data_IF_699553719857
#
_entry.id   IF_699553719857
#
_cell.length_a   1.000
_cell.length_b   1.000
_cell.length_c   1.000
_cell.angle_alpha   90.00
_cell.angle_beta   90.00
_cell.angle_gamma   90.00
#
_symmetry.space_group_name_H-M   'P 1'
#
loop_
_entity.id
_entity.type
_entity.pdbx_description
1 polymer ?
#
# COMPACT_ATOMS: atom_id res chain seq x y z
N UNK A 1 3.22 6.06 18.50
CA UNK A 1 3.55 5.09 17.07
C UNK A 1 2.85 6.03 15.70
N UNK A 2 1.31 6.16 16.04
CA UNK A 2 1.01 6.58 14.93
C UNK A 2 1.00 7.83 14.55
N UNK A 3 1.60 8.65 15.19
CA UNK A 3 2.13 10.08 15.16
C UNK A 3 3.02 10.09 13.72
N UNK A 4 4.00 8.58 14.40
CA UNK A 4 4.93 8.38 12.92
C UNK A 4 4.66 8.03 11.30
N UNK A 5 3.48 7.31 11.93
CA UNK A 5 2.83 6.48 10.61
C UNK A 5 2.34 7.76 9.77
N UNK A 6 1.46 8.71 10.64
CA UNK A 6 0.97 9.57 9.48
C UNK A 6 2.19 10.41 9.46
N UNK A 7 3.09 10.90 9.69
CA UNK A 7 4.18 11.79 9.22
C UNK A 7 4.72 11.15 8.11
N UNK A 8 4.75 9.76 8.01
CA UNK A 8 5.59 9.25 6.44
C UNK A 8 3.66 9.41 5.93
N UNK A 9 3.16 9.17 6.02
CA UNK A 9 1.87 9.06 5.26
C UNK A 9 1.69 10.39 4.09
N UNK A 10 1.80 10.98 5.14
CA UNK A 10 2.09 12.84 4.31
C UNK A 10 3.00 13.25 3.95
N UNK A 11 4.43 12.40 3.75
CA UNK A 11 5.24 12.20 3.27
C UNK A 11 4.88 11.39 1.89
N UNK A 12 4.70 10.58 1.69
CA UNK A 12 4.27 10.10 0.44
C UNK A 12 3.63 10.70 -0.46
N UNK A 13 2.40 11.17 0.39
CA UNK A 13 1.35 12.16 0.06
C UNK A 13 2.04 13.19 -1.24
N UNK A 14 2.89 13.57 -0.34
CA UNK A 14 3.73 14.73 -0.82
C UNK A 14 4.48 14.53 -2.03
N UNK A 15 5.32 13.74 -1.93
CA UNK A 15 5.86 12.81 -3.21
C UNK A 15 5.05 12.66 -4.08
N UNK A 16 3.81 12.30 -4.24
CA UNK A 16 3.07 11.68 -4.98
C UNK A 16 2.43 13.30 -5.91
N UNK A 17 2.02 14.16 -5.00
CA UNK A 17 1.74 15.69 -5.68
C UNK A 17 3.01 16.44 -6.36
N UNK A 18 4.47 16.05 -5.81
CA UNK A 18 5.24 16.26 -7.05
C UNK A 18 5.38 15.32 -7.84
N UNK A 19 5.24 14.63 -8.08
CA UNK A 19 5.11 13.40 -9.16
C UNK A 19 4.11 13.73 -9.96
N UNK A 20 3.13 14.14 -9.61
CA UNK A 20 1.26 14.80 -10.41
C UNK A 20 2.28 16.54 -11.40
N UNK A 21 3.12 17.17 -10.76
CA UNK A 21 3.55 18.22 -11.22
C UNK A 21 4.50 17.66 -12.33
N UNK A 22 5.21 16.59 -12.35
CA UNK A 22 6.17 16.71 -12.95
C UNK A 22 7.48 16.34 -12.56
N UNK A 23 8.13 16.87 -11.42
CA UNK A 23 8.90 17.30 -10.61
C UNK A 23 10.19 16.32 -10.01
N UNK A 24 9.71 14.83 -10.04
CA UNK A 24 10.62 13.68 -9.89
C UNK A 24 10.75 13.10 -10.85
N UNK A 25 11.46 11.91 -10.98
CA UNK A 25 11.50 11.60 -11.93
C UNK A 25 12.10 10.37 -11.64
N UNK A 26 11.57 9.14 -12.12
CA UNK A 26 11.91 7.57 -11.54
C UNK A 26 12.35 6.55 -12.48
N UNK A 27 13.55 5.66 -12.87
CA UNK A 27 13.94 5.03 -14.02
C UNK A 27 12.35 4.25 -13.62
N UNK A 28 12.30 3.60 -15.00
CA UNK A 28 10.95 2.82 -14.94
C UNK A 28 11.31 1.45 -14.67
N UNK A 29 12.51 0.93 -14.76
CA UNK A 29 12.50 -0.06 -14.00
C UNK A 29 13.00 -0.58 -12.45
N UNK A 30 13.20 0.77 -12.11
CA UNK A 30 13.48 1.54 -10.56
C UNK A 30 11.97 0.86 -9.79
N UNK A 31 10.86 1.70 -10.64
CA UNK A 31 9.62 1.97 -10.51
C UNK A 31 9.20 0.76 -10.74
N UNK A 32 9.22 -0.09 -11.74
CA UNK A 32 8.83 -1.55 -11.70
C UNK A 32 8.92 -2.58 -10.92
N UNK A 33 10.34 -2.55 -10.16
CA UNK A 33 10.43 -3.35 -9.27
C UNK A 33 10.13 -2.91 -7.59
N UNK A 34 9.99 -1.67 -7.75
CA UNK A 34 8.97 -0.92 -6.38
C UNK A 34 7.99 -1.39 -6.48
N UNK A 35 6.78 -0.85 -7.47
CA UNK A 35 5.89 -1.92 -7.30
C UNK A 35 5.28 -3.11 -7.09
N UNK A 36 6.12 -3.80 -7.84
CA UNK A 36 6.10 -5.49 -7.44
C UNK A 36 6.76 -5.75 -5.91
N UNK A 37 7.59 -5.00 -5.38
CA UNK A 37 7.92 -5.58 -3.64
C UNK A 37 6.35 -4.69 -3.32
N UNK A 38 5.77 -3.69 -3.23
CA UNK A 38 4.43 -2.86 -2.83
C UNK A 38 3.43 -3.56 -2.80
N UNK A 39 3.23 -4.76 -4.03
CA UNK A 39 2.43 -5.72 -4.05
C UNK A 39 2.31 -6.86 -3.20
N UNK A 40 3.72 -7.28 -3.28
CA UNK A 40 4.19 -8.49 -2.52
C UNK A 40 3.89 -8.30 -1.09
N UNK A 41 4.05 -7.07 -0.33
CA UNK A 41 3.95 -6.65 0.45
C UNK A 41 2.54 -6.29 1.45
N UNK A 42 1.77 -5.85 0.52
CA UNK A 42 0.15 -5.66 0.50
C UNK A 42 -0.46 -6.76 0.68
N UNK A 43 -0.79 -7.78 -0.24
CA UNK A 43 -0.62 -9.12 -0.08
C UNK A 43 -0.35 -9.99 1.19
N UNK A 44 0.98 -9.73 1.93
CA UNK A 44 1.47 -10.49 2.98
C UNK A 44 0.87 -9.98 4.06
N UNK A 45 0.57 -8.28 4.13
CA UNK A 45 -0.39 -7.39 5.42
C UNK A 45 -1.80 -7.99 5.20
N UNK A 46 -2.76 -7.91 4.07
CA UNK A 46 -3.61 -8.35 3.92
C UNK A 46 -3.92 -9.76 4.31
N UNK A 47 -3.28 -10.49 4.17
CA UNK A 47 -3.13 -12.17 4.84
C UNK A 47 -2.67 -12.04 6.48
N UNK A 48 -1.89 -10.92 7.04
CA UNK A 48 -2.18 -10.86 8.09
C UNK A 48 -3.43 -10.25 9.27
N UNK A 49 -4.12 -9.64 8.59
CA UNK A 49 -5.28 -8.62 8.62
C UNK A 49 -6.50 -10.11 8.86
N UNK A 50 -6.44 -10.83 7.61
CA UNK A 50 -7.25 -12.05 7.83
C UNK A 50 -7.75 -13.25 8.74
N UNK A 51 -5.81 -13.14 9.03
CA UNK A 51 -5.30 -14.15 10.15
C UNK A 51 -6.22 -13.42 11.14
N UNK A 52 -5.74 -12.27 11.30
CA UNK A 52 -6.34 -12.26 12.74
C UNK A 52 -7.73 -11.71 13.34
N UNK A 53 -8.42 -11.41 12.15
CA UNK A 53 -9.92 -11.64 12.09
C UNK A 53 -10.50 -13.38 12.53
N UNK A 54 -9.61 -13.98 11.90
CA UNK A 54 -9.71 -15.53 12.45
C UNK A 54 -9.71 -16.14 13.87
N UNK A 55 -9.24 -15.53 14.58
CA UNK A 55 -8.82 -16.04 15.74
C UNK A 55 -10.01 -14.93 15.93
N UNK A 56 -10.44 -14.06 16.05
CA UNK A 56 -11.52 -13.94 16.85
C UNK A 56 -13.01 -14.52 16.41
N UNK A 57 -13.21 -14.91 15.14
CA UNK A 57 -14.50 -15.19 14.65
C UNK A 57 -14.63 -17.05 14.96
N UNK A 58 -13.23 -17.73 15.44
CA UNK A 58 -13.50 -19.27 15.13
C UNK A 58 -13.38 -20.14 15.80
N UNK A 59 -13.18 -20.01 17.31
CA UNK A 59 -13.46 -20.95 18.10
C UNK A 59 -14.15 -20.11 19.60
N UNK A 60 -15.01 -20.55 20.08
CA UNK A 60 -15.46 -20.80 21.83
C UNK A 60 -14.13 -21.05 22.54
N UNK A 61 -13.23 -20.19 23.76
CA UNK A 61 -12.64 -20.82 23.93
C UNK A 61 -12.82 -21.55 24.95
N UNK A 62 -14.04 -21.68 25.32
CA UNK A 62 -14.69 -22.53 25.88
C UNK A 62 -15.61 -21.83 27.36
N UNK A 63 -16.05 -22.61 28.29
CA UNK A 63 -16.74 -21.94 29.86
C UNK A 63 -16.04 -21.50 30.93
N UNK A 64 -14.63 -21.90 30.87
CA UNK A 64 -13.53 -21.65 31.87
C UNK A 64 -13.54 -19.97 31.79
N UNK A 65 -13.67 -19.44 33.08
CA UNK A 65 -13.52 -18.28 33.42
C UNK A 65 -12.20 -17.48 33.16
N UNK A 66 -11.33 -18.42 33.38
CA UNK A 66 -9.53 -17.90 32.29
C UNK A 66 -9.65 -17.59 31.03
N UNK A 67 -10.08 -18.74 30.31
CA UNK A 67 -10.52 -18.84 29.06
C UNK A 67 -11.39 -17.58 28.11
N UNK A 68 -12.37 -17.60 29.13
CA UNK A 68 -13.29 -15.84 28.64
C UNK A 68 -12.44 -14.47 28.91
N UNK A 69 -11.64 -14.78 30.01
CA UNK A 69 -10.85 -13.18 30.31
C UNK A 69 -9.69 -13.31 29.19
N UNK A 70 -9.17 -14.31 28.67
CA UNK A 70 -7.99 -14.38 27.63
C UNK A 70 -8.65 -14.00 26.05
N UNK A 71 -9.99 -14.48 26.00
CA UNK A 71 -10.80 -14.04 24.55
C UNK A 71 -11.05 -12.58 24.53
N UNK A 72 -11.12 -12.08 26.00
CA UNK A 72 -11.44 -11.02 26.18
C UNK A 72 -10.12 -9.44 25.82
N UNK A 73 -9.29 -10.25 26.90
CA UNK A 73 -7.98 -9.84 26.25
C UNK A 73 -7.71 -9.37 25.16
N UNK A 74 -7.21 -11.05 24.29
CA UNK A 74 -7.12 -10.86 22.72
C UNK A 74 -7.53 -9.51 21.88
N UNK A 75 -9.37 -10.48 21.81
CA UNK A 75 -10.24 -9.31 21.61
C UNK A 75 -9.55 -7.79 21.48
N UNK A 76 -9.52 -7.25 22.60
CA UNK A 76 -9.20 -5.43 22.45
C UNK A 76 -7.68 -5.81 21.96
N UNK A 77 -6.67 -6.50 21.86
CA UNK A 77 -5.19 -6.55 20.92
C UNK A 77 -5.82 -6.58 19.72
N UNK A 78 -6.84 -6.92 19.25
CA UNK A 78 -7.13 -7.46 17.79
C UNK A 78 -7.63 -6.43 17.38
N UNK A 79 -9.10 -6.16 18.00
CA UNK A 79 -9.97 -5.09 17.53
C UNK A 79 -10.41 -3.67 18.78
N UNK A 80 -9.64 -3.16 18.48
CA UNK A 80 -9.82 -1.71 19.09
C UNK A 80 -8.66 -0.68 19.80
N UNK A 81 -9.14 0.33 20.33
CA UNK A 81 -8.64 1.41 20.67
C UNK A 81 -7.29 1.81 19.44
N UNK A 82 -7.21 2.67 19.43
CA UNK A 82 -5.33 3.71 18.27
C UNK A 82 -4.80 2.42 18.25
N UNK A 83 -4.27 0.97 19.01
CA UNK A 83 -3.21 0.31 18.79
C UNK A 83 -3.54 -1.25 18.57
N UNK A 84 -4.98 -1.30 17.81
CA UNK A 84 -5.32 -2.78 17.78
C UNK A 84 -4.55 -2.87 16.82
N UNK A 85 -4.05 -3.91 16.50
CA UNK A 85 -3.43 -4.79 15.44
C UNK A 85 -4.38 -4.25 13.76
N UNK A 86 -5.22 -4.29 13.94
CA UNK A 86 -6.37 -4.28 12.73
C UNK A 86 -5.84 -2.11 12.48
N UNK A 87 -6.10 -1.65 13.08
CA UNK A 87 -5.49 0.04 13.06
C UNK A 87 -4.15 -0.26 12.23
N UNK A 88 -3.04 -0.87 13.00
CA UNK A 88 -2.25 -0.84 13.04
C UNK A 88 -1.79 -1.33 11.43
N UNK A 89 -1.86 -2.32 11.24
CA UNK A 89 -2.55 -3.15 9.64
C UNK A 89 -2.69 -2.47 8.89
N UNK A 90 -3.55 -1.57 8.71
CA UNK A 90 -4.48 -0.26 8.30
C UNK A 90 -3.49 0.77 8.28
N UNK A 91 -3.04 1.57 9.19
CA UNK A 91 -1.89 2.28 8.84
C UNK A 91 -0.64 1.77 7.43
N UNK A 92 -0.28 0.57 8.05
CA UNK A 92 1.12 0.38 6.73
C UNK A 92 0.28 -0.13 5.66
N UNK A 93 -0.87 -0.58 5.40
CA UNK A 93 -1.73 -0.24 4.09
C UNK A 93 -1.90 0.61 3.59
N UNK A 94 -2.25 2.09 4.42
CA UNK A 94 -2.59 2.94 3.91
C UNK A 94 -0.93 3.82 3.00
N UNK A 95 0.08 3.85 3.38
CA UNK A 95 1.11 4.13 3.36
C UNK A 95 1.82 3.57 2.35
N UNK A 96 2.02 2.42 2.01
CA UNK A 96 2.39 1.33 1.08
C UNK A 96 1.68 1.33 -0.11
N UNK A 97 -0.09 1.36 -0.39
CA UNK A 97 -0.90 2.35 -1.25
C UNK A 97 -0.24 2.96 -1.60
N UNK A 98 0.07 4.62 -0.95
CA UNK A 98 0.43 5.79 -1.34
C UNK A 98 1.58 5.40 -2.12
N UNK A 99 2.90 4.87 -1.46
CA UNK A 99 3.64 4.64 -2.84
C UNK A 99 3.70 3.41 -3.57
N UNK A 100 2.81 2.77 -3.56
CA UNK A 100 2.76 2.29 -4.81
C UNK A 100 1.64 3.33 -5.77
N UNK A 101 0.64 4.12 -5.57
CA UNK A 101 0.49 5.39 -6.31
C UNK A 101 1.90 6.01 -7.38
N UNK A 102 2.93 6.69 -6.68
CA UNK A 102 3.81 6.78 -6.92
C UNK A 102 4.31 6.16 -8.35
N UNK A 103 4.87 5.12 -8.14
CA UNK A 103 5.31 4.19 -8.75
C UNK A 103 4.64 4.31 -10.01
N UNK A 104 3.41 3.43 -9.56
CA UNK A 104 2.30 3.40 -10.81
C UNK A 104 2.34 4.70 -12.00
N UNK A 105 1.95 5.99 -11.96
CA UNK A 105 2.34 7.48 -12.41
C UNK A 105 3.62 6.90 -13.82
N UNK A 106 4.43 6.32 -12.93
CA UNK A 106 5.53 6.56 -14.24
C UNK A 106 5.63 5.55 -15.08
N UNK A 107 4.71 4.47 -15.30
CA UNK A 107 4.36 3.89 -16.24
C UNK A 107 3.67 4.84 -17.39
N UNK A 108 2.10 4.77 -16.42
CA UNK A 108 1.20 5.63 -17.80
C UNK A 108 2.24 6.89 -17.82
N UNK A 109 3.05 7.53 -17.40
CA UNK A 109 3.71 8.73 -18.37
C UNK A 109 4.83 8.12 -19.15
N UNK A 110 5.49 6.98 -19.14
CA UNK A 110 6.48 6.76 -19.85
C UNK A 110 5.85 5.98 -20.93
N UNK A 111 4.68 5.35 -20.63
CA UNK A 111 3.41 4.78 -22.08
C UNK A 111 3.42 5.89 -22.95
N UNK A 112 2.99 7.38 -22.28
CA UNK A 112 2.58 8.29 -22.91
C UNK A 112 3.53 8.66 -23.77
N UNK A 113 4.74 9.24 -23.21
CA UNK A 113 5.95 9.40 -23.63
C UNK A 113 6.46 8.90 -25.20
N UNK A 114 6.61 7.34 -24.77
CA UNK A 114 6.86 6.31 -25.95
C UNK A 114 5.61 6.38 -26.95
N UNK A 115 4.46 6.63 -26.97
CA UNK A 115 3.43 6.67 -27.80
C UNK A 115 3.43 7.95 -28.61
N UNK A 116 3.93 9.38 -27.62
CA UNK A 116 3.54 10.50 -28.57
C UNK A 116 4.65 10.19 -29.18
N UNK A 117 5.96 9.73 -28.80
CA UNK A 117 7.43 9.82 -29.60
C UNK A 117 6.93 8.88 -31.11
N UNK A 118 6.62 8.14 -30.89
CA UNK A 118 6.08 7.12 -32.14
C UNK A 118 5.80 7.52 -32.92
N UNK A 119 4.16 8.46 -32.79
CA UNK A 119 3.65 9.17 -33.54
C UNK A 119 4.52 10.50 -33.78
N UNK A 120 5.21 11.03 -33.29
CA UNK A 120 6.33 12.14 -33.80
C UNK A 120 6.88 11.51 -35.13
N UNK A 121 7.72 10.63 -34.40
CA UNK A 121 8.97 9.38 -36.05
C UNK A 121 7.65 9.05 -37.11
N UNK A 122 6.53 8.79 -36.94
CA UNK A 122 5.51 8.35 -38.09
C UNK A 122 4.96 9.29 -38.70
N UNK A 123 4.95 10.73 -37.91
CA UNK A 123 4.57 11.64 -38.64
C UNK A 123 5.98 12.21 -39.88
N UNK A 124 6.97 12.41 -39.00
CA UNK A 124 8.25 12.67 -39.99
C UNK A 124 8.41 11.81 -40.88
N UNK A 125 7.92 10.42 -41.08
CA UNK A 125 8.54 9.61 -41.65
C UNK A 125 7.84 10.09 -43.28
N UNK A 126 8.87 9.82 -44.29
CA UNK A 126 8.60 10.08 -45.70
C UNK A 126 7.83 8.98 -47.01
N UNK A 127 6.64 9.34 -47.38
CA UNK A 127 5.89 8.52 -47.87
C UNK A 127 6.64 8.25 -48.94
N UNK A 128 6.63 6.71 -48.88
CA UNK A 128 8.08 5.90 -50.02
C UNK A 128 6.78 5.90 -50.84
#
# INVERSE_FOLDING_TARGET
>A
MADFEQNVLAHWQDLNAQADAGTITIPCDVAARCDAACVAYLAHLGRMQRNALAIDIATPWGALKSAQDLQARFGRLVTGTDRSLDIILQQHIDVIESMRMLFRRYFDETEAADDQTAANITALAPEN
#
